data_IF_564256636356
#
_entry.id   IF_564256636356
#
_cell.length_a   1.000
_cell.length_b   1.000
_cell.length_c   1.000
_cell.angle_alpha   90.00
_cell.angle_beta   90.00
_cell.angle_gamma   90.00
#
_symmetry.space_group_name_H-M   'P 1'
#
loop_
_entity.id
_entity.type
_entity.pdbx_description
1 polymer ?
#
# COMPACT_ATOMS: atom_id res chain seq x y z
N UNK A 1 -1.86 -29.21 -21.81
CA UNK A 1 -3.07 -29.60 -20.88
C UNK A 1 -2.90 -28.06 -19.69
N UNK A 2 -3.74 -26.98 -19.95
CA UNK A 2 -3.46 -26.34 -19.07
C UNK A 2 -5.17 -26.36 -18.10
N UNK A 3 -4.87 -26.95 -16.84
CA UNK A 3 -5.77 -26.94 -16.10
C UNK A 3 -6.12 -25.14 -15.76
N UNK A 4 -7.83 -25.30 -16.13
CA UNK A 4 -8.36 -24.18 -15.44
C UNK A 4 -8.84 -24.50 -14.06
N UNK A 5 -7.81 -24.08 -13.23
CA UNK A 5 -7.49 -23.96 -11.73
C UNK A 5 -9.51 -23.18 -11.64
N UNK A 6 -10.44 -23.56 -11.46
CA UNK A 6 -11.45 -22.88 -11.38
C UNK A 6 -11.58 -22.05 -9.86
N UNK A 7 -12.02 -20.95 -9.85
CA UNK A 7 -11.94 -19.92 -9.15
C UNK A 7 -12.45 -20.26 -7.45
N UNK A 8 -11.75 -20.58 -6.39
CA UNK A 8 -13.21 -21.07 -5.59
C UNK A 8 -13.49 -19.76 -4.60
N UNK A 9 -14.74 -20.14 -4.94
CA UNK A 9 -15.86 -18.91 -4.27
C UNK A 9 -15.74 -19.53 -2.58
N UNK A 10 -14.96 -18.34 -2.00
CA UNK A 10 -15.24 -18.69 -0.26
C UNK A 10 -16.15 -17.43 0.32
N UNK A 11 -16.11 -17.75 1.24
CA UNK A 11 -16.87 -16.88 2.28
C UNK A 11 -15.80 -15.96 2.86
N UNK A 12 -14.90 -15.72 2.69
CA UNK A 12 -13.88 -15.19 3.45
C UNK A 12 -13.34 -13.87 2.90
N UNK A 13 -13.50 -12.69 3.86
CA UNK A 13 -13.72 -11.39 3.69
C UNK A 13 -12.40 -10.49 3.75
N UNK A 14 -11.59 -11.00 4.87
CA UNK A 14 -10.90 -10.70 5.58
C UNK A 14 -9.64 -11.68 6.02
N UNK A 15 -8.47 -11.33 5.60
CA UNK A 15 -7.20 -11.40 5.96
C UNK A 15 -6.55 -11.21 7.02
N UNK A 16 -5.65 -11.50 8.27
CA UNK A 16 -4.82 -10.70 9.17
C UNK A 16 -3.93 -11.34 9.24
N UNK A 17 -2.94 -11.17 9.07
CA UNK A 17 -1.27 -11.43 9.31
C UNK A 17 -1.08 -10.71 10.85
N UNK A 18 -0.69 -11.62 12.31
CA UNK A 18 -0.58 -11.02 12.78
C UNK A 18 1.06 -11.42 13.67
N UNK A 19 2.23 -10.97 13.98
CA UNK A 19 3.42 -11.47 13.91
C UNK A 19 3.80 -12.13 13.53
N UNK A 20 4.16 -11.99 11.85
CA UNK A 20 4.40 -13.05 10.90
C UNK A 20 5.83 -11.94 10.58
N UNK A 21 6.83 -13.34 10.18
CA UNK A 21 7.91 -12.78 9.46
C UNK A 21 7.48 -12.98 7.69
N UNK A 22 7.97 -12.17 6.59
CA UNK A 22 7.47 -12.86 5.60
C UNK A 22 8.79 -12.10 4.48
N UNK A 23 9.77 -12.65 3.68
CA UNK A 23 10.33 -12.12 2.39
C UNK A 23 9.31 -11.36 1.09
N UNK A 24 10.46 -10.78 0.32
CA UNK A 24 9.80 -10.83 -1.09
C UNK A 24 9.26 -11.73 -1.41
N UNK A 25 9.87 -12.89 -1.85
CA UNK A 25 9.12 -13.94 -2.24
C UNK A 25 8.25 -14.63 -1.67
N UNK A 26 7.70 -14.52 -0.37
CA UNK A 26 6.68 -15.38 0.08
C UNK A 26 5.48 -14.42 -0.12
N UNK A 27 5.84 -13.20 -0.33
CA UNK A 27 5.07 -12.07 -0.47
C UNK A 27 3.94 -11.80 -1.50
N UNK A 28 4.97 -12.73 -3.07
CA UNK A 28 4.47 -13.13 -4.07
C UNK A 28 3.61 -14.21 -3.91
N UNK A 29 3.75 -14.92 -3.28
CA UNK A 29 3.12 -16.11 -3.23
C UNK A 29 1.58 -15.82 -2.38
N UNK A 30 1.98 -14.97 -1.65
CA UNK A 30 0.44 -14.68 -1.35
C UNK A 30 -0.12 -14.05 -2.12
N UNK A 31 0.03 -13.05 -2.70
CA UNK A 31 -0.54 -12.29 -3.39
C UNK A 31 -1.35 -13.00 -4.94
N UNK A 32 -0.56 -14.30 -5.13
CA UNK A 32 -0.88 -15.31 -5.96
C UNK A 32 -2.57 -15.78 -5.51
N UNK A 33 -2.08 -16.11 -3.78
CA UNK A 33 -3.40 -16.63 -3.57
C UNK A 33 -4.36 -15.63 -3.65
N UNK A 34 -4.36 -14.24 -3.34
CA UNK A 34 -5.24 -13.43 -3.97
C UNK A 34 -6.67 -13.40 -5.08
N UNK A 35 -5.53 -13.81 -5.90
CA UNK A 35 -6.34 -14.32 -7.43
C UNK A 35 -7.08 -14.99 -7.65
N UNK A 36 -6.75 -16.45 -6.90
CA UNK A 36 -7.45 -17.76 -6.48
C UNK A 36 -8.98 -17.74 -5.61
N UNK A 37 -8.83 -16.70 -5.22
CA UNK A 37 -9.68 -16.72 -3.80
C UNK A 37 -10.67 -15.75 -4.00
N UNK A 38 -11.82 -15.79 -4.68
CA UNK A 38 -12.65 -14.70 -4.91
C UNK A 38 -13.29 -13.43 -3.96
N UNK A 39 -13.23 -14.10 -2.76
CA UNK A 39 -14.12 -13.31 -1.91
C UNK A 39 -13.46 -12.27 -0.47
N UNK A 40 -11.93 -12.06 -1.10
CA UNK A 40 -11.33 -10.96 0.20
C UNK A 40 -11.20 -9.67 -0.37
N UNK A 41 -11.78 -8.78 0.67
CA UNK A 41 -11.88 -7.65 0.07
C UNK A 41 -11.13 -6.46 1.19
N UNK A 42 -10.24 -7.28 2.43
CA UNK A 42 -9.31 -6.64 3.08
C UNK A 42 -8.46 -7.80 3.59
N UNK A 43 -7.07 -7.18 3.53
CA UNK A 43 -5.89 -7.11 4.14
C UNK A 43 -5.10 -6.57 5.03
N UNK A 44 -4.84 -7.27 5.98
CA UNK A 44 -4.14 -6.47 7.24
C UNK A 44 -3.03 -7.31 7.58
N UNK A 45 -1.76 -6.37 8.35
CA UNK A 45 -0.57 -7.06 8.77
C UNK A 45 -0.33 -6.48 9.74
N UNK A 46 -0.37 -6.93 10.73
CA UNK A 46 0.09 -6.02 12.20
C UNK A 46 1.02 -6.87 12.80
N UNK A 47 2.12 -6.01 13.58
CA UNK A 47 3.15 -6.04 14.05
C UNK A 47 3.56 -7.11 12.76
N UNK A 48 3.70 -7.44 12.19
CA UNK A 48 4.66 -8.19 11.06
C UNK A 48 6.34 -7.35 10.75
N UNK A 49 7.09 -8.52 10.38
CA UNK A 49 8.38 -8.17 10.21
C UNK A 49 8.49 -8.31 8.46
N UNK A 50 9.12 -7.33 7.53
CA UNK A 50 9.34 -7.87 6.04
C UNK A 50 10.90 -8.25 5.94
N UNK A 51 11.07 -9.22 6.27
CA UNK A 51 12.73 -9.41 5.57
C UNK A 51 13.11 -9.52 4.29
N UNK A 52 13.44 -8.45 3.48
CA UNK A 52 13.21 -8.16 2.09
C UNK A 52 13.76 -6.68 1.88
N UNK A 53 14.18 -6.78 0.06
CA UNK A 53 14.68 -5.34 -0.41
C UNK A 53 13.17 -4.73 -1.17
N UNK A 54 11.90 -5.26 -0.77
CA UNK A 54 11.12 -4.94 -1.73
C UNK A 54 10.98 -5.34 -3.50
N UNK A 55 11.67 -6.12 -4.01
CA UNK A 55 11.68 -6.64 -4.95
C UNK A 55 10.93 -7.77 -5.73
N UNK A 56 9.66 -7.07 -6.16
CA UNK A 56 8.54 -7.63 -6.26
C UNK A 56 8.49 -8.10 -7.67
N UNK A 57 9.72 -8.21 -8.39
CA UNK A 57 9.59 -7.95 -10.28
C UNK A 57 9.18 -9.33 -10.65
N UNK A 58 8.41 -10.63 -9.41
CA UNK A 58 7.99 -11.84 -9.82
C UNK A 58 6.44 -11.62 -10.17
N UNK A 59 5.83 -10.80 -9.65
CA UNK A 59 4.58 -10.25 -9.94
C UNK A 59 4.39 -9.94 -11.46
N UNK A 60 5.50 -9.35 -12.13
CA UNK A 60 5.75 -8.64 -13.23
C UNK A 60 5.39 -10.26 -14.23
N UNK A 61 6.33 -11.11 -13.84
CA UNK A 61 6.68 -12.24 -14.62
C UNK A 61 5.68 -13.47 -14.65
N UNK A 62 4.52 -12.97 -13.43
CA UNK A 62 3.62 -14.05 -13.18
C UNK A 62 2.54 -13.08 -13.48
N UNK A 63 2.22 -12.24 -14.43
CA UNK A 63 1.17 -11.73 -15.05
C UNK A 63 0.46 -11.01 -14.04
N UNK A 64 0.50 -10.64 -12.89
CA UNK A 64 -0.47 -10.73 -11.95
C UNK A 64 -0.79 -8.97 -12.22
N UNK A 65 -1.85 -8.40 -12.43
CA UNK A 65 -2.12 -6.68 -12.50
C UNK A 65 -2.98 -6.16 -11.23
N UNK A 66 -3.19 -7.02 -10.29
CA UNK A 66 -4.16 -6.69 -9.25
C UNK A 66 -4.08 -7.44 -7.94
N UNK A 67 -4.55 -6.82 -6.83
CA UNK A 67 -4.71 -7.78 -5.53
C UNK A 67 -5.98 -8.24 -5.73
N UNK A 68 -6.81 -9.10 -6.72
CA UNK A 68 -7.96 -10.02 -6.71
C UNK A 68 -9.09 -8.40 -6.60
N UNK A 69 -10.07 -8.90 -5.45
CA UNK A 69 -10.97 -7.96 -5.22
C UNK A 69 -10.62 -7.07 -3.88
N UNK A 70 -9.36 -7.18 -3.89
CA UNK A 70 -9.07 -6.50 -1.91
C UNK A 70 -9.31 -4.56 -2.54
N UNK A 71 -9.82 -4.30 -1.48
CA UNK A 71 -9.96 -2.47 -1.68
C UNK A 71 -9.51 -2.01 -0.10
N UNK A 72 -9.08 -2.90 1.00
CA UNK A 72 -8.46 -1.97 1.98
C UNK A 72 -7.26 -2.94 2.04
N UNK A 73 -6.45 -1.86 1.99
CA UNK A 73 -4.84 -2.36 2.68
C UNK A 73 -4.88 -2.12 4.05
N UNK A 74 -4.27 -3.04 5.44
CA UNK A 74 -3.98 -1.88 6.40
C UNK A 74 -2.65 -2.65 6.87
N UNK A 75 -2.06 -1.97 7.17
CA UNK A 75 -0.63 -2.25 7.98
C UNK A 75 -0.17 -1.79 8.87
N UNK A 76 0.19 -1.75 10.24
CA UNK A 76 0.38 -0.92 11.41
C UNK A 76 1.92 -2.21 11.94
N UNK A 77 2.45 -1.03 12.65
CA UNK A 77 3.75 -1.49 13.12
C UNK A 77 4.74 -2.69 12.50
N UNK A 78 5.30 -2.32 10.68
CA UNK A 78 5.68 -3.12 10.25
C UNK A 78 7.27 -2.93 10.13
N UNK A 79 7.87 -3.97 10.55
CA UNK A 79 9.60 -3.90 10.70
C UNK A 79 10.15 -4.15 9.49
N UNK A 80 10.48 -2.96 8.82
CA UNK A 80 11.69 -3.55 7.97
C UNK A 80 13.24 -3.57 7.96
N UNK A 81 13.70 -4.63 8.28
CA UNK A 81 15.07 -4.22 8.70
C UNK A 81 16.03 -3.50 7.71
N UNK A 82 16.09 -4.25 6.84
CA UNK A 82 17.16 -3.69 5.92
C UNK A 82 16.70 -2.23 4.78
N UNK A 83 15.94 -1.69 5.86
CA UNK A 83 14.83 -0.84 4.51
C UNK A 83 15.80 0.42 3.85
N UNK A 84 17.14 0.44 3.76
CA UNK A 84 17.83 1.61 3.44
C UNK A 84 18.16 0.26 1.70
N UNK A 85 17.92 -0.57 1.72
CA UNK A 85 18.35 -1.08 0.60
C UNK A 85 16.58 -1.44 -0.08
N UNK A 86 15.71 -1.01 0.17
CA UNK A 86 14.72 -0.60 -0.41
C UNK A 86 14.62 -0.14 -1.75
N UNK A 87 13.61 -1.39 -2.62
CA UNK A 87 13.90 -0.40 -3.85
C UNK A 87 12.44 0.24 -4.13
N UNK A 88 12.21 1.01 -5.60
CA UNK A 88 11.27 2.42 -5.79
C UNK A 88 9.94 1.47 -5.31
N UNK A 89 9.80 0.51 -5.13
CA UNK A 89 8.01 -0.30 -5.19
C UNK A 89 7.34 0.02 -6.34
N UNK A 90 8.21 0.12 -7.59
CA UNK A 90 7.77 0.24 -9.11
C UNK A 90 6.62 -1.26 -9.54
N UNK A 91 6.95 -1.97 -8.68
CA UNK A 91 7.01 -3.66 -9.34
C UNK A 91 5.45 -3.58 -8.62
N UNK A 92 4.71 -3.03 -7.38
CA UNK A 92 3.48 -2.90 -7.11
C UNK A 92 2.32 -2.06 -7.86
N UNK A 93 2.87 -1.22 -8.60
CA UNK A 93 1.84 -0.28 -9.10
C UNK A 93 1.32 -0.57 -9.78
N UNK A 94 1.01 -2.05 -10.72
CA UNK A 94 -0.23 -2.67 -11.44
C UNK A 94 -0.82 -2.92 -10.13
N UNK A 95 -0.65 -3.31 -9.21
CA UNK A 95 -1.75 -3.81 -8.26
C UNK A 95 -2.40 -2.83 -7.52
N UNK A 96 -2.11 -1.13 -7.44
CA UNK A 96 -2.88 -0.43 -6.61
C UNK A 96 -4.07 -0.14 -6.98
N UNK A 97 -4.35 -0.52 -8.20
CA UNK A 97 -5.64 0.53 -8.86
C UNK A 97 -7.03 0.08 -8.54
N UNK A 98 -7.22 -0.67 -7.69
CA UNK A 98 -8.25 -1.24 -7.01
C UNK A 98 -8.37 -0.43 -5.56
N UNK A 99 -7.09 -0.52 -5.42
CA UNK A 99 -7.51 -0.09 -4.11
C UNK A 99 -7.71 1.00 -3.53
N UNK A 100 -9.16 1.22 -2.42
CA UNK A 100 -9.81 2.14 -2.01
C UNK A 100 -9.70 2.97 -0.35
N UNK A 101 -8.69 2.07 0.12
CA UNK A 101 -8.71 2.44 1.39
C UNK A 101 -6.95 1.75 1.83
N UNK A 102 -6.52 2.55 2.55
CA UNK A 102 -5.08 2.53 2.80
C UNK A 102 -4.81 3.18 4.24
N UNK A 103 -4.59 1.99 5.24
CA UNK A 103 -3.82 2.66 6.64
C UNK A 103 -2.10 2.24 6.51
N UNK A 104 -1.71 2.85 7.14
CA UNK A 104 0.10 2.04 6.83
C UNK A 104 0.00 3.48 8.33
N UNK A 105 0.23 2.48 9.56
CA UNK A 105 0.42 3.37 11.31
C UNK A 105 1.76 2.65 11.81
N UNK A 106 2.51 3.83 12.29
CA UNK A 106 4.03 3.69 13.26
C UNK A 106 4.60 2.51 12.30
N UNK A 107 4.82 2.51 10.95
CA UNK A 107 5.54 1.76 10.17
C UNK A 107 6.95 2.46 9.51
N UNK A 108 7.40 3.49 10.42
CA UNK A 108 8.00 4.30 9.69
C UNK A 108 8.52 4.74 8.76
N UNK A 109 7.20 5.07 8.01
CA UNK A 109 6.96 5.39 6.27
C UNK A 109 7.49 7.21 6.53
N UNK A 110 8.73 7.63 6.14
CA UNK A 110 8.97 8.87 5.32
C UNK A 110 8.33 9.70 3.90
N UNK A 111 8.08 8.69 3.06
CA UNK A 111 7.70 9.16 1.85
C UNK A 111 6.94 7.95 1.13
N UNK A 112 6.05 8.74 0.30
CA UNK A 112 5.30 7.71 -0.29
C UNK A 112 5.54 8.32 -2.15
N UNK A 113 6.44 7.30 -3.01
CA UNK A 113 6.72 7.94 -4.14
C UNK A 113 5.90 8.92 -4.86
N UNK A 114 5.76 10.12 -5.58
CA UNK A 114 5.03 10.60 -6.49
C UNK A 114 4.35 9.67 -7.56
N UNK A 115 5.12 9.07 -8.09
CA UNK A 115 4.74 7.56 -8.94
C UNK A 115 3.77 7.05 -8.07
N UNK A 116 4.02 6.50 -6.94
CA UNK A 116 2.87 5.37 -6.56
C UNK A 116 1.93 6.08 -6.20
N UNK A 117 1.93 6.94 -5.87
CA UNK A 117 0.82 8.05 -5.26
C UNK A 117 -0.06 8.16 -6.56
N UNK A 118 0.36 8.73 -7.76
CA UNK A 118 -0.48 8.32 -9.03
C UNK A 118 -0.87 7.28 -9.31
N UNK A 119 0.02 5.87 -8.94
CA UNK A 119 -1.00 4.98 -9.31
C UNK A 119 -1.56 4.51 -8.48
N UNK A 120 -2.24 4.91 -7.06
CA UNK A 120 -3.39 4.56 -6.13
C UNK A 120 -4.81 5.80 -6.84
N UNK A 121 -4.82 4.90 -8.08
CA UNK A 121 -6.08 5.84 -8.50
C UNK A 121 -7.43 5.35 -8.16
N UNK A 122 -7.50 4.78 -7.52
CA UNK A 122 -8.97 4.55 -6.54
C UNK A 122 -9.25 4.81 -5.33
N UNK A 123 -8.25 5.45 -5.13
CA UNK A 123 -7.78 5.40 -3.61
C UNK A 123 -8.63 6.75 -2.45
N UNK A 124 -9.30 6.75 -1.93
CA UNK A 124 -10.49 7.54 -1.44
C UNK A 124 -10.23 7.94 -0.19
N UNK A 125 -9.48 6.88 0.80
CA UNK A 125 -9.18 6.56 2.68
C UNK A 125 -7.61 6.47 2.62
N UNK A 126 -6.81 7.70 3.01
CA UNK A 126 -5.55 7.32 3.03
C UNK A 126 -4.69 7.95 4.62
N UNK A 127 -4.49 6.72 4.98
CA UNK A 127 -4.04 7.15 6.72
C UNK A 127 -2.43 6.61 7.18
N UNK A 128 -1.79 7.64 7.58
CA UNK A 128 -0.72 7.84 7.02
C UNK A 128 -0.21 7.88 8.76
N UNK A 129 -0.75 7.82 9.49
CA UNK A 129 -0.55 8.16 11.36
C UNK A 129 0.86 7.30 11.93
N UNK A 130 1.58 7.98 12.94
CA UNK A 130 2.50 7.89 13.66
C UNK A 130 3.65 7.35 12.89
N UNK A 131 4.04 7.59 11.50
CA UNK A 131 4.77 8.21 10.78
C UNK A 131 5.78 8.71 11.02
N UNK A 132 6.65 9.19 9.78
CA UNK A 132 7.86 10.32 10.37
C UNK A 132 7.87 10.80 8.83
N UNK A 133 6.21 11.34 8.24
CA UNK A 133 6.37 12.38 7.29
C UNK A 133 6.38 14.08 7.67
N UNK A 134 7.18 14.76 6.79
CA UNK A 134 7.57 15.90 6.96
C UNK A 134 7.07 16.71 5.71
N UNK A 135 7.06 18.25 5.36
CA UNK A 135 6.30 19.25 4.89
C UNK A 135 6.95 18.57 3.15
N UNK A 136 8.66 18.60 3.59
CA UNK A 136 9.20 18.54 2.04
C UNK A 136 9.01 16.40 1.81
N UNK A 137 8.85 15.25 2.51
CA UNK A 137 8.33 14.35 1.79
C UNK A 137 6.86 14.49 1.58
N UNK A 138 5.90 14.95 2.22
CA UNK A 138 4.77 15.31 1.77
C UNK A 138 4.31 16.55 0.15
N UNK A 139 5.21 17.02 -0.28
CA UNK A 139 5.40 17.89 -1.38
C UNK A 139 5.54 16.65 -2.32
N UNK A 140 6.45 15.59 -2.29
CA UNK A 140 6.82 14.82 -2.87
C UNK A 140 5.54 13.50 -3.32
N UNK A 141 4.89 13.25 -1.85
CA UNK A 141 3.75 12.55 -2.09
C UNK A 141 2.44 12.67 -2.45
N UNK A 142 2.32 14.24 -2.23
CA UNK A 142 1.05 14.82 -2.61
C UNK A 142 1.46 15.78 -3.93
N UNK A 143 2.32 15.10 -4.62
CA UNK A 143 2.33 15.95 -6.20
C UNK A 143 1.31 16.01 -7.36
N UNK A 144 1.20 16.36 -8.14
CA UNK A 144 0.50 16.57 -9.65
C UNK A 144 -0.29 15.07 -9.58
N UNK A 145 -1.26 15.32 -9.46
CA UNK A 145 -2.34 14.28 -9.60
C UNK A 145 -1.90 12.28 -8.85
N UNK A 146 -1.79 12.96 -8.01
CA UNK A 146 -1.55 12.05 -6.67
C UNK A 146 -2.96 11.42 -6.07
N UNK A 147 -3.56 10.80 -6.07
CA UNK A 147 -4.28 9.64 -4.63
C UNK A 147 -5.86 11.21 -6.00
N UNK A 148 -6.29 10.73 -6.99
CA UNK A 148 -7.40 11.70 -7.76
C UNK A 148 -8.61 11.46 -7.14
N UNK A 149 -8.72 10.67 -6.19
CA UNK A 149 -10.23 10.18 -5.71
C UNK A 149 -10.01 10.82 -4.00
N UNK A 150 -8.71 10.94 -3.27
CA UNK A 150 -8.60 11.19 -2.24
C UNK A 150 -9.71 11.63 -1.58
N UNK A 151 -10.68 11.86 -0.54
CA UNK A 151 -11.94 11.96 0.54
C UNK A 151 -11.26 12.64 1.61
N UNK A 152 -10.03 11.52 2.59
CA UNK A 152 -9.66 11.45 3.86
C UNK A 152 -8.48 11.35 3.33
N UNK A 153 -7.59 12.34 4.29
CA UNK A 153 -5.78 11.87 4.56
C UNK A 153 -5.59 12.28 6.00
N UNK A 154 -5.39 11.13 6.64
CA UNK A 154 -4.72 11.46 7.95
C UNK A 154 -3.47 11.39 8.47
N UNK A 155 -2.96 12.32 8.61
CA UNK A 155 -1.59 12.39 9.01
C UNK A 155 -1.30 12.78 10.44
N UNK A 156 -1.70 12.66 11.46
CA UNK A 156 -2.00 12.46 12.89
C UNK A 156 -0.21 12.16 13.15
N UNK A 157 0.20 12.91 14.42
CA UNK A 157 1.83 11.90 15.01
C UNK A 157 2.66 11.96 14.21
N UNK A 158 2.85 13.01 12.96
CA UNK A 158 4.11 12.38 11.83
C UNK A 158 4.81 14.19 12.29
N UNK A 159 5.81 14.53 11.60
CA UNK A 159 6.94 15.28 11.91
C UNK A 159 6.31 16.65 10.99
N UNK A 160 5.49 16.96 10.96
CA UNK A 160 4.66 18.17 10.33
C UNK A 160 4.93 19.30 11.34
N UNK A 161 5.12 20.32 10.82
CA UNK A 161 5.57 21.78 11.86
C UNK A 161 4.32 22.93 11.53
N UNK A 162 4.27 23.24 10.28
CA UNK A 162 3.56 24.17 9.72
C UNK A 162 1.84 23.81 9.28
N UNK A 163 1.15 24.48 10.06
CA UNK A 163 -0.24 23.91 8.81
C UNK A 163 -0.42 24.95 8.04
N UNK A 164 0.11 25.82 7.82
CA UNK A 164 -0.12 27.15 6.78
C UNK A 164 0.73 25.97 5.46
N UNK A 165 2.10 26.12 5.53
CA UNK A 165 2.38 24.81 4.70
C UNK A 165 2.48 23.53 4.40
N UNK A 166 1.77 22.62 5.05
CA UNK A 166 0.61 21.78 4.73
C UNK A 166 -0.55 21.75 4.20
N UNK A 167 -1.30 22.77 4.36
CA UNK A 167 -2.28 22.66 3.61
C UNK A 167 -2.10 23.87 2.56
N UNK A 168 -0.94 24.73 2.01
CA UNK A 168 -0.64 25.13 0.89
C UNK A 168 -0.13 23.59 0.10
N UNK A 169 0.51 22.71 0.16
CA UNK A 169 1.43 21.41 -0.34
C UNK A 169 -0.16 20.04 -0.63
N UNK A 170 -0.93 20.65 -0.46
CA UNK A 170 -2.56 19.43 -0.57
C UNK A 170 -3.33 20.24 -1.34
N UNK A 171 -3.43 21.28 -1.96
CA UNK A 171 -3.81 21.98 -2.66
C UNK A 171 -3.81 21.13 -4.23
N UNK A 172 -3.51 20.37 -4.04
CA UNK A 172 -2.73 19.38 -5.04
C UNK A 172 -4.25 18.42 -5.55
N UNK A 173 -4.97 17.81 -4.19
CA UNK A 173 -5.24 17.14 -3.91
C UNK A 173 -7.04 17.65 -4.14
N UNK A 174 -7.76 17.41 -5.25
CA UNK A 174 -8.66 18.16 -5.32
C UNK A 174 -9.98 17.56 -4.72
N UNK A 175 -10.26 17.00 -4.13
CA UNK A 175 -11.61 15.94 -3.49
C UNK A 175 -11.18 15.48 -2.19
N UNK A 176 -9.92 16.65 -1.77
CA UNK A 176 -10.00 16.45 0.03
C UNK A 176 -10.76 17.68 0.56
#
# INVERSE_FOLDING_TARGET
>A
SEASISEMSTSVKKLIFRNVQFTDESFVEVVKLFNYVSGILEVEFDDCTHDGIGDFRALSLDRIRHLGNVETLTIRKLHIPQFFLFHDLSSIYPLTGRVKRVTIENSKVFLVPCLLSQHLKSLEYLDLSENLMSEETLKNSACKDAWPFLQTLVLRQNRLKSLEKTGELLLTLENL
#
